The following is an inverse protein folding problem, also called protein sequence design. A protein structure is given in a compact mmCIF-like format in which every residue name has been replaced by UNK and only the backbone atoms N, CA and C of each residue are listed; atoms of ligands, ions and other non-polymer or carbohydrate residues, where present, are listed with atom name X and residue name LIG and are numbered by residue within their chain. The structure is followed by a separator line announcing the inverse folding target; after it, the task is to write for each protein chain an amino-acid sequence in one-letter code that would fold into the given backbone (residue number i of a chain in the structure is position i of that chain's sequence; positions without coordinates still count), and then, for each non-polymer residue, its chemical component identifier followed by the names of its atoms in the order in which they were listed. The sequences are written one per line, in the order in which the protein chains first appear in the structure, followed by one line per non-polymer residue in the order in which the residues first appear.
data_IF_988850109847
#
_entry.id   IF_988850109847
#
_cell.length_a   1.000
_cell.length_b   1.000
_cell.length_c   1.000
_cell.angle_alpha   90.00
_cell.angle_beta   90.00
_cell.angle_gamma   90.00
#
_symmetry.space_group_name_H-M   'P 1'
#
loop_
_entity.id
_entity.type
_entity.pdbx_description
1 polymer ?
#
# COMPACT_ATOMS: atom_id res chain seq x y z
N UNK A 1 -12.89 -0.75 22.83
CA UNK A 1 -11.97 -1.79 22.06
C UNK A 1 -11.31 -1.69 21.26
N UNK A 2 -10.53 -2.19 20.66
CA UNK A 2 -9.92 -2.35 18.95
C UNK A 2 -10.82 -3.71 18.54
N UNK A 3 -11.12 -3.69 17.74
CA UNK A 3 -11.46 -5.62 16.70
C UNK A 3 -11.09 -5.14 15.97
N UNK A 4 -10.96 -6.32 14.55
CA UNK A 4 -10.13 -6.53 13.90
C UNK A 4 -10.48 -5.73 12.68
N UNK A 5 -11.86 -5.15 12.71
CA UNK A 5 -12.33 -4.54 11.49
C UNK A 5 -12.14 -2.92 12.03
N UNK A 6 -12.10 -2.56 12.98
CA UNK A 6 -11.17 -1.52 13.03
C UNK A 6 -9.71 -1.30 12.56
N UNK A 7 -9.05 -2.53 12.66
CA UNK A 7 -7.18 -2.70 11.98
C UNK A 7 -7.87 -2.99 10.51
N UNK A 8 -8.68 -3.28 9.88
CA UNK A 8 -8.98 -3.77 8.62
C UNK A 8 -9.34 -2.47 8.09
N UNK A 9 -10.34 -1.85 8.82
CA UNK A 9 -10.80 -0.42 8.10
C UNK A 9 -9.84 0.72 8.14
N UNK A 10 -8.71 0.84 9.19
CA UNK A 10 -7.78 1.68 9.02
C UNK A 10 -6.75 1.10 7.86
N UNK A 11 -6.27 0.09 7.89
CA UNK A 11 -5.35 -0.62 6.40
C UNK A 11 -6.33 0.27 5.16
N UNK A 12 -7.44 -0.27 5.35
CA UNK A 12 -8.13 0.42 4.01
C UNK A 12 -7.88 2.15 3.86
N UNK A 13 -7.86 2.73 4.78
CA UNK A 13 -7.96 4.35 5.10
C UNK A 13 -6.61 5.01 4.56
N UNK A 14 -5.47 4.52 4.65
CA UNK A 14 -4.04 5.15 4.64
C UNK A 14 -4.53 6.64 3.41
N UNK A 15 -4.67 6.27 2.41
CA UNK A 15 -5.01 7.03 0.95
C UNK A 15 -5.48 8.25 1.54
N UNK A 16 -6.03 8.16 2.07
CA UNK A 16 -7.05 9.47 2.48
C UNK A 16 -7.06 9.89 3.85
N UNK A 17 -6.30 9.66 4.71
CA UNK A 17 -5.58 9.85 6.30
C UNK A 17 -4.39 11.11 6.20
N UNK A 18 -3.66 11.22 5.21
CA UNK A 18 -2.07 11.85 5.14
C UNK A 18 -1.78 12.92 3.65
N UNK A 19 -1.85 13.57 3.55
CA UNK A 19 -0.96 14.87 2.52
C UNK A 19 0.16 14.66 2.22
N UNK A 20 1.08 14.24 3.28
CA UNK A 20 2.21 14.14 3.10
C UNK A 20 2.90 13.51 4.69
N UNK A 21 3.78 13.18 4.38
CA UNK A 21 4.56 12.42 5.11
C UNK A 21 6.52 12.65 5.49
N UNK A 22 6.73 12.85 6.30
CA UNK A 22 8.27 12.37 6.92
C UNK A 22 9.06 11.28 7.90
N UNK A 23 9.50 10.88 6.84
CA UNK A 23 9.67 9.12 7.60
C UNK A 23 10.94 8.60 7.37
N UNK A 24 11.42 7.63 8.24
CA UNK A 24 12.35 6.72 8.33
C UNK A 24 12.32 5.38 8.38
N UNK A 25 12.72 4.41 7.30
CA UNK A 25 12.42 3.15 6.92
C UNK A 25 13.65 2.82 6.99
N UNK A 26 13.78 1.30 8.24
CA UNK A 26 14.72 0.66 8.26
C UNK A 26 14.86 -0.40 8.12
N UNK A 27 15.45 -1.64 7.40
CA UNK A 27 15.26 -3.05 7.25
C UNK A 27 15.40 -3.78 8.71
N UNK A 28 15.32 -5.06 8.71
CA UNK A 28 15.21 -5.65 10.04
C UNK A 28 15.58 -7.38 9.21
N UNK A 29 16.82 -8.13 9.32
CA UNK A 29 17.33 -9.28 8.89
C UNK A 29 17.85 -9.39 7.37
N UNK A 30 17.66 -10.28 7.33
CA UNK A 30 18.42 -10.54 5.70
C UNK A 30 16.88 -10.60 4.49
N UNK A 31 15.86 -10.04 5.46
CA UNK A 31 14.65 -10.07 4.48
C UNK A 31 14.42 -9.49 3.11
N UNK A 32 16.24 -8.72 3.21
CA UNK A 32 16.57 -8.32 1.18
C UNK A 32 17.56 -7.59 1.82
N UNK A 33 18.95 -8.52 1.53
CA UNK A 33 20.44 -8.19 1.34
C UNK A 33 20.55 -6.32 1.99
N UNK A 34 21.00 -6.67 3.06
CA UNK A 34 21.99 -5.17 4.02
C UNK A 34 20.86 -3.99 3.92
N UNK A 35 21.36 -3.51 4.96
CA UNK A 35 21.17 -2.68 6.33
C UNK A 35 21.13 -1.12 5.83
N UNK A 36 19.65 -0.81 4.49
CA UNK A 36 19.41 0.39 4.37
C UNK A 36 18.64 0.92 4.90
N UNK A 37 18.91 1.60 5.85
CA UNK A 37 17.89 2.91 6.63
C UNK A 37 17.75 3.81 5.51
N UNK A 38 16.26 4.31 5.05
CA UNK A 38 16.23 5.34 3.85
C UNK A 38 15.47 6.80 4.83
N UNK A 39 15.37 7.51 4.77
CA UNK A 39 14.76 8.91 4.74
C UNK A 39 14.11 9.58 3.66
N UNK A 40 12.86 9.16 4.00
CA UNK A 40 11.63 10.24 3.00
C UNK A 40 10.76 11.21 3.06
N UNK A 41 10.30 11.95 1.70
CA UNK A 41 9.56 12.60 1.88
C UNK A 41 8.47 12.59 1.09
N UNK A 42 7.41 12.51 1.36
CA UNK A 42 6.00 12.17 0.58
C UNK A 42 5.20 13.21 0.41
N UNK A 43 4.56 13.54 -0.74
CA UNK A 43 3.73 14.53 -1.21
C UNK A 43 2.72 14.54 -1.69
N UNK A 44 1.78 13.63 -1.34
CA UNK A 44 0.22 13.37 -2.34
C UNK A 44 -0.17 14.21 -3.06
N UNK A 45 -0.56 14.64 -4.16
CA UNK A 45 -0.69 13.17 -5.71
C UNK A 45 1.17 13.27 -5.85
N UNK A 46 1.88 11.81 -5.94
CA UNK A 46 2.69 11.49 -6.45
C UNK A 46 4.48 12.24 -6.70
N UNK A 47 5.03 13.08 -5.27
CA UNK A 47 6.14 13.51 -5.27
C UNK A 47 6.67 12.54 -4.53
N UNK A 48 8.03 12.75 -4.15
CA UNK A 48 8.58 11.89 -3.03
C UNK A 48 9.98 12.17 -3.38
N UNK A 49 10.79 12.37 -2.58
CA UNK A 49 12.15 11.81 -2.46
C UNK A 49 12.70 11.04 -1.00
N UNK A 50 13.81 10.53 -1.30
CA UNK A 50 14.07 9.34 -0.60
C UNK A 50 15.34 9.86 -0.80
N UNK A 51 16.09 9.44 0.61
CA UNK A 51 18.05 9.70 0.49
C UNK A 51 18.39 8.61 1.28
N UNK A 52 19.34 7.83 0.49
CA UNK A 52 19.65 6.42 0.97
C UNK A 52 21.18 6.44 1.89
N UNK A 53 21.24 5.69 2.94
CA UNK A 53 22.29 5.19 3.60
C UNK A 53 23.72 6.42 3.02
N UNK A 54 23.66 6.10 2.27
CA UNK A 54 24.95 6.84 1.38
C UNK A 54 25.09 7.92 0.64
N UNK A 55 23.35 8.54 1.50
CA UNK A 55 22.91 10.05 1.02
C UNK A 55 23.03 10.13 -0.85
N UNK A 56 22.80 9.12 -1.34
CA UNK A 56 21.89 9.42 -2.64
C UNK A 56 20.78 9.77 -2.58
N UNK A 57 20.27 11.04 -3.68
CA UNK A 57 18.85 11.30 -3.76
C UNK A 57 18.28 10.59 -4.84
N UNK A 58 16.74 10.10 -4.60
CA UNK A 58 16.09 9.77 -5.22
C UNK A 58 15.01 10.55 -5.19
N UNK A 59 14.81 11.30 -6.77
CA UNK A 59 13.31 12.07 -6.61
C UNK A 59 12.34 11.80 -7.51
N UNK A 60 11.37 11.69 -7.28
CA UNK A 60 9.71 11.09 -8.25
C UNK A 60 8.92 12.16 -8.16
N UNK A 61 8.61 12.92 -9.58
CA UNK A 61 7.33 13.68 -9.28
C UNK A 61 6.66 12.80 -10.69
N UNK A 62 5.66 12.05 -10.07
CA UNK A 62 4.32 11.60 -11.16
C UNK A 62 3.28 12.80 -11.14
N UNK A 63 3.30 14.02 -10.71
CA UNK A 63 2.41 14.67 -10.82
C UNK A 63 1.68 14.85 -11.98
N UNK A 64 0.08 15.02 -11.54
CA UNK A 64 -0.75 14.45 -12.99
C UNK A 64 -0.45 15.40 -14.13
N UNK A 65 0.90 16.34 -14.20
CA UNK A 65 1.24 16.94 -15.44
C UNK A 65 1.12 16.57 -16.82
N UNK A 66 1.08 14.99 -16.49
CA UNK A 66 1.81 13.83 -17.46
C UNK A 66 1.24 12.38 -17.48
N UNK A 67 -0.18 11.99 -17.09
CA UNK A 67 -0.67 10.93 -16.63
C UNK A 67 -1.64 11.43 -17.69
N UNK A 68 -0.94 10.44 -18.72
CA UNK A 68 -1.66 10.16 -20.19
C UNK A 68 -2.90 9.36 -20.52
N UNK A 69 -3.97 10.03 -21.09
CA UNK A 69 -4.60 8.77 -22.11
C UNK A 69 -4.41 7.48 -22.01
N UNK A 70 -5.44 6.56 -21.29
CA UNK A 70 -5.81 4.80 -21.63
C UNK A 70 -6.16 5.05 -22.79
N UNK A 71 -5.89 4.87 -23.66
CA UNK A 71 -6.28 4.48 -25.27
C UNK A 71 -7.19 2.89 -25.29
N UNK A 72 -8.08 2.08 -24.48
CA UNK A 72 -8.66 1.54 -25.20
C UNK A 72 -8.91 1.10 -26.50
N UNK A 73 -8.41 0.55 -27.28
CA UNK A 73 -8.48 -0.34 -28.64
C UNK A 73 -9.20 -1.60 -28.25
N UNK A 74 -10.56 -1.40 -28.59
CA UNK A 74 -10.81 -3.19 -28.84
C UNK A 74 -11.01 -2.50 -30.68
N UNK A 75 -10.01 -4.69 -30.73
CA UNK A 75 -9.85 -4.75 -32.15
C UNK A 75 -11.44 -5.81 -32.32
N UNK A 76 -12.43 -5.21 -32.65
CA UNK A 76 -13.59 -6.05 -32.89
C UNK A 76 -13.66 -5.87 -34.80
N UNK A 77 -13.37 -7.28 -35.39
CA UNK A 77 -13.00 -7.51 -36.80
C UNK A 77 -14.25 -7.58 -37.05
N UNK A 78 -15.03 -6.79 -38.16
CA UNK A 78 -15.27 -6.82 -39.03
C UNK A 78 -16.68 -6.47 -39.45
N UNK A 79 -16.80 -5.83 -40.74
CA UNK A 79 -18.34 -5.28 -41.45
C UNK A 79 -19.28 -4.16 -40.86
N UNK A 80 -18.39 -2.96 -41.48
CA UNK A 80 -19.30 -2.27 -42.05
C UNK A 80 -20.62 -1.18 -41.75
N UNK A 81 -20.39 -0.30 -41.14
CA UNK A 81 -21.30 0.79 -41.35
C UNK A 81 -20.51 2.21 -40.12
N UNK A 82 -20.68 3.67 -41.29
CA UNK A 82 -19.80 4.34 -41.03
C UNK A 82 -21.07 5.43 -40.21
N UNK A 83 -20.95 4.47 -38.76
CA UNK A 83 -21.55 5.57 -37.78
C UNK A 83 -20.41 6.34 -37.29
N UNK A 84 -20.09 7.55 -37.28
CA UNK A 84 -19.07 8.26 -36.47
C UNK A 84 -18.99 7.80 -35.29
N UNK A 85 -18.45 6.70 -34.76
CA UNK A 85 -17.83 6.83 -32.92
C UNK A 85 -17.46 8.04 -32.57
N UNK A 86 -18.62 8.24 -31.27
CA UNK A 86 -18.50 9.75 -30.68
C UNK A 86 -16.84 9.77 -29.61
N UNK A 87 -15.83 10.98 -30.29
CA UNK A 87 -14.76 10.51 -29.50
C UNK A 87 -15.44 10.21 -27.83
N UNK A 88 -14.36 8.95 -27.73
CA UNK A 88 -14.60 8.22 -26.37
C UNK A 88 -13.56 9.62 -25.46
N UNK A 89 -13.87 10.12 -24.74
CA UNK A 89 -13.29 11.26 -23.48
C UNK A 89 -12.44 10.10 -22.81
N UNK A 90 -10.84 10.43 -22.87
CA UNK A 90 -9.54 9.99 -22.15
C UNK A 90 -10.73 9.79 -20.94
N UNK A 91 -10.89 8.46 -19.97
CA UNK A 91 -10.85 8.19 -18.57
C UNK A 91 -9.80 9.10 -17.89
N UNK A 92 -10.18 10.47 -17.14
CA UNK A 92 -9.17 11.07 -16.26
C UNK A 92 -9.04 10.27 -15.10
N UNK A 93 -7.80 9.63 -15.25
CA UNK A 93 -7.51 9.29 -13.88
C UNK A 93 -7.50 10.16 -12.69
N UNK A 94 -8.03 9.72 -11.43
CA UNK A 94 -7.76 10.78 -9.85
C UNK A 94 -6.76 9.75 -9.28
N UNK A 95 -6.70 10.50 -8.09
CA UNK A 95 -6.02 9.67 -6.65
C UNK A 95 -7.32 10.15 -5.92
N UNK A 96 -7.23 9.43 -4.92
CA UNK A 96 -7.86 9.66 -3.11
C UNK A 96 -8.17 11.09 -2.96
N UNK A 97 -7.07 12.03 -3.19
CA UNK A 97 -7.11 13.15 -2.55
C UNK A 97 -7.60 14.59 -3.49
N UNK A 98 -7.74 13.76 -4.97
CA UNK A 98 -8.11 14.90 -5.90
C UNK A 98 -9.86 15.22 -5.75
N UNK A 99 -10.15 16.73 -5.64
CA UNK A 99 -11.66 16.91 -5.57
C UNK A 99 -12.75 16.21 -6.55
N UNK A 100 -11.87 15.86 -7.80
CA UNK A 100 -12.83 15.39 -8.44
C UNK A 100 -12.50 13.53 -8.28
N UNK A 101 -12.10 12.79 -7.53
CA UNK A 101 -12.01 11.17 -7.13
C UNK A 101 -13.25 11.05 -6.41
N UNK A 102 -13.72 9.76 -6.64
CA UNK A 102 -15.02 9.36 -5.79
C UNK A 102 -14.45 9.06 -4.64
N UNK A 103 -15.53 9.74 -3.57
CA UNK A 103 -15.20 9.80 -2.37
C UNK A 103 -15.74 7.70 -1.87
N UNK A 104 -15.05 7.73 -0.77
CA UNK A 104 -14.98 6.28 0.02
C UNK A 104 -15.82 6.45 0.75
N UNK A 105 -16.34 4.97 1.02
CA UNK A 105 -17.67 4.82 2.10
C UNK A 105 -17.17 4.86 3.21
N UNK A 106 -17.82 5.47 4.30
CA UNK A 106 -17.47 5.69 5.62
C UNK A 106 -17.80 5.03 6.67
N UNK A 107 -17.17 4.67 7.87
CA UNK A 107 -17.77 3.73 8.57
C UNK A 107 -18.01 5.59 9.72
N UNK A 108 -18.89 4.87 10.69
CA UNK A 108 -19.07 6.67 11.90
C UNK A 108 -18.04 6.80 12.30
N UNK A 109 -16.99 5.89 12.70
CA UNK A 109 -16.34 6.28 13.21
C UNK A 109 -14.59 6.96 12.23
N UNK A 110 -15.38 7.42 10.67
CA UNK A 110 -14.34 8.03 9.69
C UNK A 110 -13.34 7.01 9.01
N UNK A 111 -13.34 5.75 9.45
CA UNK A 111 -12.71 5.26 8.38
C UNK A 111 -13.30 4.59 7.76
N UNK A 112 -12.49 4.32 6.39
CA UNK A 112 -12.83 3.60 5.37
C UNK A 112 -13.62 1.64 5.35
N UNK A 113 -15.00 1.75 5.04
CA UNK A 113 -16.10 1.09 5.32
C UNK A 113 -15.33 0.16 3.87
N UNK A 114 -15.35 0.83 2.29
CA UNK A 114 -15.04 0.19 0.88
C UNK A 114 -14.45 1.34 0.37
N UNK A 115 -13.54 1.22 -0.31
CA UNK A 115 -12.73 1.82 -1.07
C UNK A 115 -13.34 1.76 -2.47
N UNK A 116 -13.94 3.50 -3.47
CA UNK A 116 -13.80 3.18 -4.86
C UNK A 116 -13.20 1.82 -5.64
N UNK A 117 -13.98 1.12 -5.92
CA UNK A 117 -13.83 0.23 -7.34
C UNK A 117 -13.82 0.81 -8.52
N UNK A 118 -12.58 1.01 -9.36
CA UNK A 118 -13.05 1.20 -10.74
C UNK A 118 -11.41 1.30 -11.10
N UNK A 119 -11.38 1.70 -12.26
CA UNK A 119 -10.00 2.04 -13.11
C UNK A 119 -9.73 3.11 -13.37
N UNK A 120 -10.18 4.13 -12.65
CA UNK A 120 -10.33 5.75 -13.02
C UNK A 120 -9.74 6.18 -11.56
N UNK A 121 -9.88 5.35 -10.89
CA UNK A 121 -8.45 5.72 -9.65
C UNK A 121 -7.42 5.02 -9.11
N UNK A 122 -6.12 5.92 -9.43
CA UNK A 122 -5.03 5.40 -8.69
C UNK A 122 -4.29 5.46 -7.48
N UNK A 123 -4.32 4.45 -6.84
CA UNK A 123 -4.45 4.44 -5.35
C UNK A 123 -2.74 4.49 -5.05
N UNK A 124 -1.44 4.14 -5.96
CA UNK A 124 0.05 4.11 -5.93
C UNK A 124 0.58 4.88 -5.39
N UNK A 125 0.98 5.42 -4.81
CA UNK A 125 1.95 6.12 -4.26
C UNK A 125 3.16 6.24 -5.01
N UNK A 126 4.37 6.94 -5.03
CA UNK A 126 5.71 6.65 -5.77
C UNK A 126 6.05 5.73 -5.45
N UNK A 127 7.08 4.73 -6.27
CA UNK A 127 7.50 3.50 -5.90
C UNK A 127 9.02 4.13 -6.03
N UNK A 128 9.60 3.23 -4.54
CA UNK A 128 10.95 3.68 -3.92
C UNK A 128 11.69 2.19 -4.13
N UNK A 129 12.19 1.50 -5.30
CA UNK A 129 13.43 0.57 -5.09
C UNK A 129 12.00 -0.80 -5.69
N UNK A 130 10.90 -1.11 -5.25
CA UNK A 130 9.37 -1.99 -5.07
C UNK A 130 8.26 -1.81 -4.74
N UNK A 131 7.22 -2.91 -4.67
CA UNK A 131 5.69 -2.81 -4.45
C UNK A 131 5.95 -3.13 -3.17
N UNK A 132 6.80 -3.57 -2.15
CA UNK A 132 6.69 -2.95 -0.63
C UNK A 132 7.09 -1.89 -0.30
N UNK A 133 7.39 -0.81 -0.66
CA UNK A 133 7.43 0.34 -0.71
C UNK A 133 6.26 0.81 -0.43
N UNK A 134 5.48 0.32 -1.30
CA UNK A 134 3.66 1.28 -1.74
C UNK A 134 2.82 0.48 -1.37
N UNK A 135 2.79 -0.90 -0.17
CA UNK A 135 2.44 -1.68 0.22
C UNK A 135 2.65 -1.30 1.58
N UNK A 136 3.79 -0.34 2.35
CA UNK A 136 3.77 -0.29 3.84
C UNK A 136 2.98 1.01 3.80
N UNK A 137 3.41 2.13 2.56
CA UNK A 137 2.60 3.35 2.33
C UNK A 137 0.75 3.46 2.84
N UNK A 138 0.38 2.31 2.03
CA UNK A 138 -1.02 1.51 1.52
C UNK A 138 -0.85 0.33 1.93
N UNK A 139 -1.42 -0.13 3.44
CA UNK A 139 -1.62 -1.73 3.77
C UNK A 139 -2.94 -2.17 3.39
N UNK A 140 -3.31 -1.45 2.10
CA UNK A 140 -4.53 -2.17 1.87
C UNK A 140 -4.80 -3.94 1.92
N UNK A 141 -3.69 -4.24 1.91
CA UNK A 141 -3.33 -5.99 1.35
C UNK A 141 -4.37 -6.56 2.96
N UNK A 142 -3.57 -5.88 4.42
CA UNK A 142 -3.97 -6.29 5.28
C UNK A 142 -5.67 -5.82 5.41
N UNK A 143 -6.67 -5.59 4.60
CA UNK A 143 -7.85 -5.40 5.28
C UNK A 143 -8.73 -6.72 4.43
N UNK A 144 -8.09 -7.23 3.59
CA UNK A 144 -8.92 -8.53 3.04
C UNK A 144 -8.10 -9.62 2.94
N UNK A 145 -8.38 -10.86 2.68
CA UNK A 145 -7.58 -11.98 2.58
C UNK A 145 -6.52 -12.27 3.43
N UNK A 146 -6.55 -12.16 4.48
CA UNK A 146 -5.44 -12.37 5.35
C UNK A 146 -6.88 -12.60 7.26
N UNK A 147 -6.15 -13.38 7.85
CA UNK A 147 -7.03 -13.77 9.37
C UNK A 147 -6.22 -13.05 10.25
N UNK A 148 -6.98 -12.30 10.70
CA UNK A 148 -6.50 -11.21 11.98
C UNK A 148 -6.51 -12.17 13.23
N UNK A 149 -5.28 -12.50 14.05
CA UNK A 149 -5.34 -13.63 14.97
C UNK A 149 -5.21 -13.02 16.45
N UNK A 150 -4.85 -11.51 16.43
CA UNK A 150 -4.82 -10.70 17.72
C UNK A 150 -4.76 -9.09 16.95
N UNK A 151 -5.29 -8.58 17.73
CA UNK A 151 -5.28 -7.15 17.82
C UNK A 151 -5.38 -6.21 18.76
N UNK A 152 -4.15 -5.01 19.17
CA UNK A 152 -4.22 -4.59 20.46
C UNK A 152 -3.97 -3.20 19.95
N UNK A 153 -4.30 -1.97 20.30
CA UNK A 153 -3.70 -0.95 20.74
C UNK A 153 -2.65 -0.53 21.53
N UNK A 154 -1.86 -0.01 21.50
CA UNK A 154 -0.59 0.70 21.73
C UNK A 154 0.19 2.06 21.38
N UNK A 155 1.02 2.43 22.32
CA UNK A 155 1.60 3.94 21.83
C UNK A 155 3.39 3.61 21.12
N UNK A 156 3.40 3.12 20.37
CA UNK A 156 4.80 3.47 19.35
C UNK A 156 5.38 4.80 19.23
N UNK A 157 6.89 5.25 19.68
CA UNK A 157 7.57 6.03 19.49
C UNK A 157 6.48 7.68 19.89
N UNK A 158 5.70 7.34 20.91
CA UNK A 158 4.51 8.41 20.93
C UNK A 158 3.55 8.91 20.04
N UNK A 159 2.87 7.75 19.52
CA UNK A 159 1.72 7.55 18.49
C UNK A 159 1.16 6.44 18.37
N UNK A 160 -0.57 6.47 18.65
CA UNK A 160 -0.82 5.57 18.28
C UNK A 160 -0.96 4.70 17.70
N UNK A 161 -1.38 3.15 17.92
CA UNK A 161 -1.15 2.30 16.44
C UNK A 161 -1.69 0.99 17.01
N UNK A 162 -1.98 -0.01 16.11
CA UNK A 162 -2.82 -1.15 16.16
C UNK A 162 -1.65 -2.07 15.77
N UNK A 163 -1.24 -2.77 16.68
CA UNK A 163 -0.34 -3.91 16.73
C UNK A 163 -1.68 -5.32 16.36
N UNK A 164 -0.95 -5.81 15.53
CA UNK A 164 -1.49 -7.32 14.80
C UNK A 164 -0.64 -8.43 14.68
N UNK A 165 -1.60 -9.85 14.70
CA UNK A 165 -0.53 -10.75 14.24
C UNK A 165 -1.41 -11.14 13.01
N UNK A 166 -1.04 -11.53 11.83
CA UNK A 166 -1.86 -11.64 10.54
C UNK A 166 -1.29 -13.20 9.94
N UNK A 167 -1.96 -13.06 8.81
CA UNK A 167 -2.05 -14.55 8.33
C UNK A 167 -2.65 -14.48 7.14
N UNK A 168 -1.34 -14.90 6.11
CA UNK A 168 -2.21 -14.84 4.55
C UNK A 168 -3.49 -15.75 4.22
N UNK A 169 -4.49 -16.19 3.80
CA UNK A 169 -5.55 -17.19 3.73
C UNK A 169 -4.60 -16.98 1.93
N UNK A 170 -5.48 -18.08 1.19
CA UNK A 170 -6.04 -18.54 0.12
C UNK A 170 -6.27 -17.07 -1.10
N UNK A 171 -7.06 -16.80 -0.43
CA UNK A 171 -7.67 -15.19 -0.51
C UNK A 171 -7.02 -14.13 -0.40
N UNK A 172 -5.71 -13.78 0.08
CA UNK A 172 -4.58 -13.05 0.22
C UNK A 172 -4.54 -12.69 -1.43
N UNK A 173 -4.47 -11.11 -1.34
CA UNK A 173 -4.77 -10.45 -3.04
C UNK A 173 -3.35 -9.01 -2.67
N UNK A 174 -1.79 -9.66 -2.59
CA UNK A 174 -1.29 -8.37 -2.58
C UNK A 174 -1.49 -7.46 -3.99
N UNK A 175 -0.92 -6.33 -3.69
CA UNK A 175 -0.44 -5.56 -5.14
C UNK A 175 0.09 -6.27 -5.82
N UNK A 176 1.57 -6.63 -5.28
CA UNK A 176 2.52 -7.24 -6.28
C UNK A 176 2.73 -8.54 -5.36
N UNK A 177 2.74 -9.82 -6.33
CA UNK A 177 3.23 -11.02 -5.95
C UNK A 177 4.56 -11.61 -5.57
N UNK A 178 5.48 -10.32 -6.05
CA UNK A 178 6.63 -10.91 -5.78
C UNK A 178 7.63 -9.68 -4.54
N UNK A 179 6.86 -8.91 -4.66
CA UNK A 179 7.25 -7.35 -3.01
C UNK A 179 5.85 -7.50 -2.01
N UNK A 180 5.20 -8.63 -2.41
CA UNK A 180 4.18 -8.23 -1.47
C UNK A 180 4.21 -8.02 0.26
N UNK A 181 3.20 -7.39 0.74
CA UNK A 181 3.51 -6.51 1.92
C UNK A 181 3.81 -8.26 3.42
N UNK A 182 2.92 -9.39 2.52
CA UNK A 182 3.13 -10.47 3.37
C UNK A 182 3.84 -11.52 2.70
N UNK A 183 5.17 -11.66 2.36
CA UNK A 183 6.06 -12.47 1.60
C UNK A 183 6.34 -13.57 2.22
N UNK A 184 5.30 -14.35 1.96
CA UNK A 184 4.90 -15.85 2.27
C UNK A 184 4.88 -17.14 1.12
N UNK A 185 3.92 -18.11 1.75
CA UNK A 185 3.83 -19.54 0.89
C UNK A 185 3.10 -19.02 -0.08
N UNK A 186 1.89 -18.08 0.38
CA UNK A 186 0.84 -17.63 -0.41
C UNK A 186 1.01 -16.50 -2.03
N UNK A 187 1.48 -15.71 -1.40
CA UNK A 187 2.55 -15.17 -2.74
C UNK A 187 3.01 -15.52 -3.34
N UNK A 188 4.24 -16.27 -2.82
CA UNK A 188 4.70 -17.14 -3.96
C UNK A 188 3.97 -18.80 -4.53
N UNK A 189 3.02 -18.61 -4.22
CA UNK A 189 2.19 -19.63 -4.83
C UNK A 189 1.46 -18.85 -5.72
N UNK A 190 1.03 -17.94 -6.03
CA UNK A 190 0.52 -17.00 -6.58
C UNK A 190 1.78 -16.37 -7.76
N UNK A 191 2.85 -16.08 -7.11
CA UNK A 191 3.81 -15.25 -8.12
C UNK A 191 4.55 -16.69 -8.99
N UNK A 192 4.19 -18.10 -8.68
CA UNK A 192 4.86 -19.34 -9.77
C UNK A 192 3.24 -19.30 -10.81
N UNK A 193 2.32 -18.66 -10.36
CA UNK A 193 1.03 -19.23 -11.18
C UNK A 193 0.94 -18.34 -11.97
N UNK A 194 1.33 -17.66 -11.85
CA UNK A 194 1.91 -16.14 -12.32
C UNK A 194 2.81 -16.10 -13.59
N UNK A 195 3.69 -17.14 -13.52
CA UNK A 195 5.25 -17.78 -14.39
C UNK A 195 6.25 -16.62 -13.62
N UNK A 196 5.86 -16.34 -12.77
CA UNK A 196 6.86 -15.62 -12.01
C UNK A 196 8.84 -17.02 -11.78
N UNK A 197 9.52 -16.44 -11.26
CA UNK A 197 10.68 -17.17 -10.67
C UNK A 197 10.08 -17.95 -9.28
N UNK A 198 10.52 -19.40 -9.71
CA UNK A 198 10.19 -19.97 -8.37
C UNK A 198 11.23 -19.49 -7.06
N UNK A 199 10.76 -19.49 -6.27
CA UNK A 199 10.90 -19.29 -4.74
C UNK A 199 12.52 -19.73 -4.71
N UNK A 200 13.35 -19.44 -3.40
CA UNK A 200 14.54 -19.81 -3.45
C UNK A 200 13.97 -20.85 -2.17
N UNK A 201 14.71 -22.25 -2.44
CA UNK A 201 14.41 -23.46 -1.76
C UNK A 201 14.64 -22.84 0.03
N UNK A 202 12.67 -22.53 0.29
CA UNK A 202 13.17 -21.62 1.99
C UNK A 202 11.87 -22.43 2.52
N UNK A 203 11.92 -22.16 4.28
CA UNK A 203 11.10 -21.73 5.18
C UNK A 203 10.11 -20.63 5.23
N UNK A 204 8.88 -19.98 4.48
CA UNK A 204 8.57 -19.04 4.96
C UNK A 204 7.75 -19.30 6.13
N UNK A 205 7.73 -17.71 6.66
CA UNK A 205 6.94 -17.55 8.05
C UNK A 205 5.67 -17.91 7.50
N UNK A 206 5.32 -18.22 9.40
CA UNK A 206 3.68 -19.03 9.37
C UNK A 206 2.43 -17.93 9.71
N UNK A 207 2.99 -16.71 10.11
CA UNK A 207 2.40 -15.16 10.91
C UNK A 207 3.23 -13.94 10.38
N UNK A 208 2.83 -12.87 10.40
CA UNK A 208 3.66 -11.87 10.36
C UNK A 208 3.21 -11.20 11.74
N UNK A 209 4.11 -10.19 12.46
CA UNK A 209 3.34 -9.41 13.40
C UNK A 209 3.22 -7.97 12.26
N UNK A 210 2.76 -7.04 12.67
CA UNK A 210 2.27 -6.06 11.68
C UNK A 210 1.85 -4.98 12.53
N UNK A 211 2.37 -3.56 12.71
CA UNK A 211 1.52 -2.21 12.99
C UNK A 211 1.22 -1.25 12.10
N UNK A 212 0.24 -0.81 12.46
CA UNK A 212 -0.18 0.83 11.58
C UNK A 212 -0.54 1.67 13.03
N UNK A 213 0.11 2.90 12.19
CA UNK A 213 -0.05 4.19 13.02
C UNK A 213 -1.17 4.75 12.32
N UNK A 214 -2.13 5.16 13.68
CA UNK A 214 -3.44 5.12 13.65
C UNK A 214 -3.93 6.34 13.50
N UNK A 215 -2.93 7.44 12.82
CA UNK A 215 -2.95 9.00 12.45
C UNK A 215 -2.94 8.45 10.90
N UNK A 216 -2.23 8.12 10.21
CA UNK A 216 -1.94 7.62 8.75
C UNK A 216 -2.25 6.75 8.37
N UNK A 217 -2.39 5.70 9.18
CA UNK A 217 -3.02 4.41 8.37
C UNK A 217 -1.61 3.86 7.67
N UNK A 218 -0.40 3.98 7.58
CA UNK A 218 0.96 3.67 7.29
C UNK A 218 1.30 2.44 8.37
N UNK A 219 2.00 1.37 7.66
CA UNK A 219 2.62 -0.14 8.38
C UNK A 219 3.92 0.62 8.82
N UNK A 220 3.62 0.75 10.22
CA UNK A 220 5.23 1.06 10.79
C UNK A 220 6.15 -0.28 11.46
N UNK A 221 5.12 -1.33 11.31
CA UNK A 221 6.59 -2.30 11.52
C UNK A 221 5.66 -3.51 10.80
N UNK A 222 6.59 -4.39 9.90
CA UNK A 222 6.82 -5.96 9.70
C UNK A 222 7.81 -6.88 10.31
N UNK A 223 7.02 -8.04 10.70
CA UNK A 223 7.78 -9.00 11.64
C UNK A 223 7.67 -10.82 10.74
N UNK A 224 8.54 -11.35 10.05
CA UNK A 224 8.03 -12.38 9.71
C UNK A 224 8.15 -13.04 11.48
N UNK A 225 7.28 -14.52 11.71
CA UNK A 225 6.83 -15.20 12.58
C UNK A 225 7.22 -16.27 12.14
N UNK A 226 8.54 -17.07 12.42
CA UNK A 226 8.31 -18.62 12.14
C UNK A 226 9.34 -18.03 10.87
N UNK A 227 9.48 -19.58 10.31
CA UNK A 227 10.08 -19.79 8.82
C UNK A 227 11.42 -19.38 9.04
N UNK A 228 12.45 -19.48 8.12
CA UNK A 228 14.20 -18.85 7.85
C UNK A 228 14.57 -17.87 8.24
N UNK A 229 13.65 -17.19 7.85
CA UNK A 229 13.87 -15.29 8.25
C UNK A 229 13.16 -15.10 9.66
N UNK A 230 12.81 -15.49 10.09
CA UNK A 230 12.25 -15.30 11.58
C UNK A 230 12.59 -13.84 12.31
N UNK A 231 11.87 -13.02 12.59
CA UNK A 231 11.98 -11.83 12.92
C UNK A 231 12.18 -10.54 11.90
N UNK A 232 12.51 -11.05 10.76
CA UNK A 232 12.94 -9.86 9.47
C UNK A 232 11.77 -9.01 8.96
N UNK A 233 11.93 -8.01 8.56
CA UNK A 233 10.98 -7.30 7.94
C UNK A 233 11.38 -5.81 7.80
N UNK A 234 10.85 -4.69 8.24
CA UNK A 234 10.74 -3.69 8.44
C UNK A 234 10.58 -2.89 9.64
N UNK A 235 10.90 -1.55 10.38
CA UNK A 235 10.53 -0.73 10.86
C UNK A 235 10.34 0.55 10.52
N UNK A 236 9.04 1.81 10.76
CA UNK A 236 9.28 2.91 10.18
C UNK A 236 8.53 3.71 11.50
N UNK A 237 9.72 4.79 11.51
CA UNK A 237 9.35 6.10 12.12
C UNK A 237 9.09 7.35 11.41
N UNK A 238 7.24 7.83 12.07
CA UNK A 238 7.18 9.12 10.92
C UNK A 238 7.87 10.02 12.15
N UNK A 239 8.16 10.88 11.81
CA UNK A 239 9.00 12.32 12.05
C UNK A 239 7.56 13.61 11.63
N UNK A 240 7.35 13.48 10.87
CA UNK A 240 6.42 14.43 10.34
C UNK A 240 5.18 14.34 9.67
N UNK A 241 3.74 14.59 10.00
CA UNK A 241 3.00 14.16 9.02
C UNK A 241 1.71 15.80 8.76
N UNK A 242 0.95 15.83 7.71
CA UNK A 242 0.49 16.89 7.37
C UNK A 242 -1.01 15.90 6.60
N UNK A 243 -1.77 15.24 8.21
CA UNK A 243 -2.82 15.22 7.87
C UNK A 243 -4.05 15.61 7.35
N UNK A 244 -4.82 15.04 6.51
CA UNK A 244 -5.89 15.31 6.60
C UNK A 244 -6.88 15.32 6.92
N UNK A 245 -7.94 16.99 7.29
CA UNK A 245 -8.51 16.90 8.19
C UNK A 245 -10.20 16.52 7.86
N UNK A 246 -10.41 15.94 8.77
CA UNK A 246 -11.83 15.18 9.11
C UNK A 246 -13.46 15.80 7.96
N UNK A 247 -13.27 17.30 7.90
CA UNK A 247 -13.68 18.51 8.30
C UNK A 247 -13.49 18.63 5.94
N UNK A 248 -12.62 17.89 5.38
CA UNK A 248 -12.38 18.40 3.95
C UNK A 248 -12.64 17.17 3.34
N UNK A 249 -13.81 16.66 3.75
CA UNK A 249 -14.39 15.88 3.23
C UNK A 249 -16.22 15.75 3.23
N UNK A 250 -16.42 17.62 3.87
CA UNK A 250 -18.08 17.61 4.32
C UNK A 250 -18.58 17.85 2.46
#
# INVERSE_FOLDING_TARGET
MVDEETFRALARSSPWRWRSVELTRRLVGDAITADEEVRAWIDRPGRMRVVDHDGTEHLVDETPADRGLVLVSSSDDGSGDGSGGAPVEPSVVTVPLDPAAPAPERRPDGLVARRPSGVTVAYDDPMYENYLWVAMLDPVELSDGVDVLSVEQVVREGRDTLEATVRPTAAYDPRCTCCALLIGEVSAELLRAEGGPDPEDRAFADAFAVALDVETGICVELRELGGDDDGAGFDVRIEAVVAVSPAEFG
#
